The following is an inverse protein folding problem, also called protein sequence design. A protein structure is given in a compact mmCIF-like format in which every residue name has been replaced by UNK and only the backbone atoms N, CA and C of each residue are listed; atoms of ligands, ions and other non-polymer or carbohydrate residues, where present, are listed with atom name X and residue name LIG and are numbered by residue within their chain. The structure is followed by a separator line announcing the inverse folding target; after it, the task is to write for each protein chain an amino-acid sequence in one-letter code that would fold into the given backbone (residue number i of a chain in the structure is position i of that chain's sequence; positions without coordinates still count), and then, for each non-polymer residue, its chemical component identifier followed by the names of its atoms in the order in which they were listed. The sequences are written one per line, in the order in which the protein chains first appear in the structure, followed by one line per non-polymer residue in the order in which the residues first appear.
data_IF_844881800358
#
_entry.id   IF_844881800358
#
_cell.length_a   1.000
_cell.length_b   1.000
_cell.length_c   1.000
_cell.angle_alpha   90.00
_cell.angle_beta   90.00
_cell.angle_gamma   90.00
#
_symmetry.space_group_name_H-M   'P 1'
#
loop_
_entity.id
_entity.type
_entity.pdbx_description
1 polymer ?
#
# COMPACT_ATOMS: atom_id res chain seq x y z
N UNK A 1 -13.67 -8.69 -1.58
CA UNK A 1 -13.46 -10.28 -2.32
C UNK A 1 -11.95 -10.11 -2.99
N UNK A 2 -11.76 -11.62 -2.79
CA UNK A 2 -10.05 -11.91 -3.22
C UNK A 2 -10.17 -12.59 -4.53
N UNK A 3 -9.48 -12.56 -5.01
CA UNK A 3 -9.50 -13.06 -6.40
C UNK A 3 -8.19 -13.25 -7.34
N UNK A 4 -8.21 -14.29 -7.71
CA UNK A 4 -7.39 -14.78 -9.19
C UNK A 4 -7.11 -13.34 -10.14
N UNK A 5 -6.33 -13.60 -11.37
CA UNK A 5 -6.13 -13.28 -12.25
C UNK A 5 -6.39 -13.58 -13.31
N UNK A 6 -7.26 -15.14 -13.16
CA UNK A 6 -8.20 -16.21 -14.25
C UNK A 6 -9.64 -15.35 -14.69
N UNK A 7 -8.74 -14.99 -16.07
CA UNK A 7 -10.03 -14.35 -16.66
C UNK A 7 -11.09 -15.54 -17.09
N UNK A 8 -11.46 -16.63 -16.53
CA UNK A 8 -12.77 -17.31 -16.20
C UNK A 8 -13.06 -16.83 -15.40
N UNK A 9 -12.79 -16.97 -14.26
CA UNK A 9 -13.12 -16.56 -13.26
C UNK A 9 -13.57 -15.39 -13.04
N UNK A 10 -12.97 -14.21 -13.61
CA UNK A 10 -13.14 -13.06 -13.87
C UNK A 10 -14.77 -12.77 -14.30
N UNK A 11 -14.97 -12.77 -15.71
CA UNK A 11 -15.53 -13.11 -16.05
C UNK A 11 -17.17 -13.76 -15.61
N UNK A 12 -16.99 -14.18 -14.06
CA UNK A 12 -18.20 -15.34 -14.21
C UNK A 12 -18.88 -14.23 -12.85
N UNK A 13 -18.09 -13.14 -12.85
CA UNK A 13 -18.77 -11.51 -12.22
C UNK A 13 -19.76 -10.85 -12.77
N UNK A 14 -21.06 -10.78 -12.30
CA UNK A 14 -21.90 -10.05 -12.56
C UNK A 14 -21.18 -8.33 -12.38
N UNK A 15 -22.41 -7.15 -12.76
CA UNK A 15 -22.32 -6.05 -12.73
C UNK A 15 -21.69 -5.91 -10.97
N UNK A 16 -22.26 -5.58 -10.41
CA UNK A 16 -22.35 -5.22 -9.00
C UNK A 16 -21.05 -6.01 -8.52
N UNK A 17 -20.93 -7.28 -8.53
CA UNK A 17 -19.78 -7.73 -7.63
C UNK A 17 -18.28 -7.16 -8.42
N UNK A 18 -18.23 -7.12 -9.93
CA UNK A 18 -16.95 -6.42 -10.84
C UNK A 18 -16.86 -5.11 -10.14
N UNK A 19 -18.04 -3.97 -9.56
CA UNK A 19 -18.16 -2.80 -9.55
C UNK A 19 -17.18 -2.52 -7.99
N UNK A 20 -18.41 -3.81 -6.91
CA UNK A 20 -17.74 -3.43 -5.95
C UNK A 20 -15.78 -4.01 -5.56
N UNK A 21 -15.90 -5.29 -6.50
CA UNK A 21 -14.55 -5.95 -6.44
C UNK A 21 -13.32 -4.25 -6.67
N UNK A 22 -13.51 -3.51 -8.08
CA UNK A 22 -12.87 -2.52 -8.32
C UNK A 22 -12.30 -1.89 -7.34
N UNK A 23 -13.33 -0.86 -6.79
CA UNK A 23 -13.64 0.41 -5.56
C UNK A 23 -12.58 -1.19 -4.40
N UNK A 24 -13.08 -2.10 -3.89
CA UNK A 24 -12.13 -2.80 -2.90
C UNK A 24 -10.25 -2.04 -3.51
N UNK A 25 -10.20 -2.71 -4.34
CA UNK A 25 -8.69 -2.39 -5.04
C UNK A 25 -8.39 -0.84 -5.15
N UNK A 26 -9.14 0.10 -5.50
CA UNK A 26 -9.18 1.48 -5.84
C UNK A 26 -8.51 1.69 -4.89
N UNK A 27 -9.74 1.42 -3.59
CA UNK A 27 -9.28 2.46 -2.26
C UNK A 27 -7.97 1.95 -1.19
N UNK A 28 -7.67 0.25 -1.51
CA UNK A 28 -6.59 0.31 -1.27
C UNK A 28 -5.70 0.58 -1.82
N UNK A 29 -5.40 0.62 -2.96
CA UNK A 29 -4.10 1.73 -3.52
C UNK A 29 -3.96 2.68 -3.40
N UNK A 30 -5.52 3.53 -3.03
CA UNK A 30 -5.42 4.92 -2.60
C UNK A 30 -4.74 5.24 -1.19
N UNK A 31 -4.91 3.99 -0.10
CA UNK A 31 -5.20 4.12 1.38
C UNK A 31 -3.48 3.97 1.26
N UNK A 32 -2.84 3.21 -0.14
CA UNK A 32 -0.91 3.14 0.30
C UNK A 32 -0.24 4.24 -0.47
N UNK A 33 -1.20 4.88 -1.44
CA UNK A 33 -0.94 6.25 -2.14
C UNK A 33 -0.74 7.69 -1.00
N UNK A 34 -1.56 7.74 -0.63
CA UNK A 34 -2.39 8.60 0.48
C UNK A 34 -1.29 8.77 1.48
N UNK A 35 -0.37 7.61 1.94
CA UNK A 35 0.58 7.88 3.10
C UNK A 35 1.55 8.95 3.09
N UNK A 36 1.71 9.79 3.91
CA UNK A 36 2.79 10.58 4.35
C UNK A 36 3.80 10.69 5.30
N UNK A 37 4.93 11.30 5.24
CA UNK A 37 6.16 11.20 5.91
C UNK A 37 6.71 9.83 6.28
N UNK A 38 6.06 9.86 8.47
CA UNK A 38 6.34 9.25 9.15
C UNK A 38 5.21 7.90 8.68
N UNK A 39 3.62 8.21 8.49
CA UNK A 39 2.75 7.01 7.74
C UNK A 39 3.29 6.12 6.81
N UNK A 40 4.27 6.77 6.55
CA UNK A 40 4.22 5.05 5.30
C UNK A 40 5.40 4.42 5.56
N UNK A 41 4.59 2.92 5.49
CA UNK A 41 5.53 1.73 5.61
C UNK A 41 6.10 0.90 4.53
N UNK A 42 6.28 0.01 4.91
CA UNK A 42 6.71 -1.29 3.88
C UNK A 42 5.77 -2.14 4.21
N UNK A 43 4.86 -2.07 5.24
CA UNK A 43 4.06 -3.10 5.62
C UNK A 43 2.44 -2.70 5.03
N UNK A 44 2.70 -1.90 4.45
CA UNK A 44 1.29 -1.81 3.70
C UNK A 44 0.98 -2.15 2.48
N UNK A 45 2.28 -2.82 1.85
CA UNK A 45 2.40 -2.94 0.49
C UNK A 45 1.22 -4.63 0.79
N UNK A 46 1.12 -5.48 2.27
CA UNK A 46 0.45 -6.55 2.15
C UNK A 46 -0.96 -6.08 2.06
N UNK A 47 -0.87 -5.13 2.77
CA UNK A 47 -2.99 -4.68 2.28
C UNK A 47 -3.27 -4.17 0.84
N UNK A 48 -2.26 -3.85 0.33
CA UNK A 48 -2.51 -3.70 -1.66
C UNK A 48 -2.26 -5.17 -1.61
N UNK A 49 -1.62 -6.00 -1.37
CA UNK A 49 -1.22 -7.72 -1.74
C UNK A 49 -2.53 -8.83 -1.45
N UNK A 50 -3.43 -8.75 -0.26
CA UNK A 50 -4.10 -9.09 -0.07
C UNK A 50 -5.53 -9.57 -0.98
N UNK A 51 -5.60 -8.28 -1.92
CA UNK A 51 -6.85 -9.06 -2.62
C UNK A 51 -6.51 -9.96 -3.61
N UNK A 52 -5.07 -10.35 -4.20
CA UNK A 52 -5.02 -11.37 -4.97
C UNK A 52 -4.40 -12.34 -4.35
N UNK A 53 -5.30 -13.45 -4.51
CA UNK A 53 -5.12 -14.90 -4.24
C UNK A 53 -3.69 -15.76 -4.44
N UNK A 54 -3.20 -16.42 -3.75
CA UNK A 54 -1.68 -16.54 -3.48
C UNK A 54 -0.74 -15.82 -2.76
N UNK A 55 -1.37 -14.53 -2.53
CA UNK A 55 -0.48 -13.56 -1.56
C UNK A 55 0.08 -14.10 -0.30
N UNK A 56 0.88 -13.65 -0.06
CA UNK A 56 1.73 -14.15 1.17
C UNK A 56 0.81 -13.05 2.37
N UNK A 57 0.31 -13.61 3.46
CA UNK A 57 -0.26 -13.35 4.16
C UNK A 57 0.53 -11.89 4.89
N UNK A 58 0.20 -10.97 5.74
CA UNK A 58 0.98 -9.93 6.29
C UNK A 58 1.56 -10.87 7.41
N UNK A 59 2.97 -11.05 7.96
CA UNK A 59 3.81 -11.25 8.85
C UNK A 59 3.11 -10.88 10.02
N UNK A 60 2.99 -12.22 10.96
CA UNK A 60 2.33 -12.07 12.94
C UNK A 60 3.02 -11.38 13.38
N UNK A 61 4.46 -12.26 13.43
CA UNK A 61 5.55 -11.74 14.34
C UNK A 61 6.67 -11.44 12.99
N UNK A 62 7.71 -10.38 13.71
CA UNK A 62 8.50 -9.64 12.49
C UNK A 62 9.67 -9.67 14.12
N UNK A 63 10.80 -10.06 13.83
CA UNK A 63 11.83 -9.85 14.06
C UNK A 63 12.58 -8.50 14.23
N UNK A 64 13.03 -7.78 15.27
CA UNK A 64 13.31 -5.94 15.04
C UNK A 64 14.20 -5.79 13.84
N UNK A 65 15.39 -6.93 14.12
CA UNK A 65 16.08 -6.22 12.87
C UNK A 65 16.11 -6.78 12.04
N UNK A 66 15.26 -7.71 11.39
CA UNK A 66 14.52 -7.90 10.21
C UNK A 66 13.57 -6.97 9.99
N UNK A 67 13.06 -6.08 10.33
CA UNK A 67 11.88 -5.15 10.40
C UNK A 67 12.48 -3.48 10.03
N UNK A 68 14.13 -3.88 10.60
CA UNK A 68 14.74 -2.96 10.56
C UNK A 68 15.65 -2.44 9.13
N UNK A 69 15.93 -3.79 9.14
CA UNK A 69 16.42 -3.80 7.26
C UNK A 69 15.59 -3.45 6.34
N UNK A 70 14.57 -3.86 6.25
CA UNK A 70 13.12 -3.77 4.90
C UNK A 70 12.98 -2.15 5.77
N UNK A 71 12.94 -1.30 6.67
CA UNK A 71 12.87 0.20 6.82
C UNK A 71 14.26 0.95 6.08
N UNK A 72 14.96 0.27 6.16
CA UNK A 72 16.15 1.03 5.63
C UNK A 72 16.50 0.49 4.02
N UNK A 73 15.84 -0.56 3.51
CA UNK A 73 15.74 -0.67 2.10
C UNK A 73 14.67 0.17 1.49
N UNK A 74 13.52 0.51 2.50
CA UNK A 74 12.21 1.13 2.25
C UNK A 74 12.82 3.12 2.37
N UNK A 75 13.71 2.66 3.02
CA UNK A 75 14.16 4.15 3.08
C UNK A 75 15.01 4.82 1.56
N UNK A 76 15.93 3.68 1.03
CA UNK A 76 16.74 3.90 0.38
C UNK A 76 16.17 3.60 -1.08
N UNK A 77 15.26 3.61 -1.30
CA UNK A 77 15.26 3.01 -2.68
C UNK A 77 13.11 3.48 -2.88
N UNK A 78 12.58 3.85 -1.84
CA UNK A 78 11.24 4.51 -1.91
C UNK A 78 10.75 5.72 -1.65
N UNK A 79 11.75 6.34 -1.50
CA UNK A 79 11.93 7.92 -1.31
C UNK A 79 12.36 8.97 -2.26
N UNK A 80 11.77 10.15 -2.15
CA UNK A 80 12.00 11.28 -2.77
C UNK A 80 12.10 12.04 -2.38
N UNK A 81 12.87 12.94 -3.02
CA UNK A 81 13.31 14.35 -2.06
C UNK A 81 12.47 15.65 -2.72
N UNK A 82 11.07 15.36 -3.47
CA UNK A 82 10.58 16.24 -3.83
C UNK A 82 9.41 15.05 -4.47
N UNK A 83 7.55 16.01 -4.03
CA UNK A 83 6.52 15.20 -4.26
C UNK A 83 6.87 15.33 -5.92
N UNK A 84 6.06 14.16 -5.99
CA UNK A 84 5.49 13.97 -7.97
C UNK A 84 4.72 15.53 -8.19
N UNK A 85 4.96 16.05 -9.82
CA UNK A 85 4.00 16.72 -10.27
C UNK A 85 3.00 16.25 -10.28
N UNK A 86 1.54 17.13 -10.01
CA UNK A 86 0.37 16.76 -10.39
C UNK A 86 0.29 16.81 -12.35
N UNK A 87 -0.29 15.98 -12.94
CA UNK A 87 -0.52 16.09 -14.19
C UNK A 87 -1.46 16.75 -14.16
N UNK A 88 -1.92 17.40 -15.47
CA UNK A 88 -2.71 18.66 -15.60
C UNK A 88 -4.03 17.75 -16.10
N UNK A 89 -4.31 16.72 -16.38
CA UNK A 89 -5.50 15.73 -16.03
C UNK A 89 -5.63 15.21 -14.87
N UNK A 90 -5.07 15.47 -13.83
CA UNK A 90 -5.64 15.16 -12.49
C UNK A 90 -6.37 15.16 -11.95
N UNK A 91 -7.52 14.26 -11.94
CA UNK A 91 -8.84 14.62 -10.70
C UNK A 91 -8.55 14.91 -9.47
N UNK A 92 -8.31 15.93 -9.01
CA UNK A 92 -8.33 16.11 -7.67
C UNK A 92 -9.35 15.97 -6.74
N UNK A 93 -10.16 16.35 -6.96
CA UNK A 93 -11.35 16.37 -6.13
C UNK A 93 -11.72 14.79 -5.92
N UNK A 94 -12.27 13.77 -4.37
CA UNK A 94 -12.00 12.81 -4.24
C UNK A 94 -13.84 12.50 -5.02
N UNK A 95 -14.41 12.78 -4.93
CA UNK A 95 -16.11 13.27 -5.39
C UNK A 95 -16.11 12.03 -6.99
N UNK A 96 -15.06 12.50 -7.51
CA UNK A 96 -14.88 12.40 -9.20
C UNK A 96 -14.07 11.01 -9.40
N UNK A 97 -13.38 10.50 -8.22
CA UNK A 97 -12.61 9.25 -8.55
C UNK A 97 -13.07 8.14 -8.99
N UNK A 98 -14.04 7.85 -9.11
CA UNK A 98 -15.13 6.74 -9.52
C UNK A 98 -16.60 7.04 -10.67
N UNK A 99 -16.50 7.90 -10.98
CA UNK A 99 -17.49 8.32 -11.91
C UNK A 99 -17.77 7.95 -13.25
N UNK A 100 -16.20 7.01 -13.99
CA UNK A 100 -16.31 6.12 -14.90
C UNK A 100 -17.08 4.74 -14.50
N UNK A 101 -17.38 4.20 -13.43
CA UNK A 101 -17.63 3.07 -13.43
C UNK A 101 -19.29 2.87 -13.78
N UNK A 102 -20.37 4.09 -13.51
CA UNK A 102 -21.28 3.83 -13.86
C UNK A 102 -21.63 3.65 -15.69
N UNK A 103 -20.65 4.23 -16.04
CA UNK A 103 -20.84 4.04 -17.81
C UNK A 103 -19.87 3.09 -18.60
N UNK A 104 -19.70 2.34 -17.40
CA UNK A 104 -18.41 1.56 -18.34
C UNK A 104 -19.36 -0.14 -18.38
N UNK A 105 -19.55 -0.86 -19.69
CA UNK A 105 -20.26 -1.74 -20.03
C UNK A 105 -19.59 -3.36 -18.94
N UNK A 106 -20.07 -4.26 -18.72
CA UNK A 106 -19.31 -5.37 -18.15
C UNK A 106 -18.05 -5.95 -18.76
N UNK A 107 -17.66 -6.44 -20.11
CA UNK A 107 -16.61 -6.48 -20.58
C UNK A 107 -15.73 -5.42 -20.33
N UNK A 108 -15.97 -4.11 -20.14
CA UNK A 108 -15.07 -3.02 -19.19
C UNK A 108 -14.54 -3.10 -17.80
N UNK A 109 -15.63 -3.31 -17.19
CA UNK A 109 -15.49 -3.63 -15.82
C UNK A 109 -14.38 -4.92 -15.53
N UNK A 110 -14.74 -5.82 -16.54
CA UNK A 110 -13.88 -7.22 -16.08
C UNK A 110 -12.04 -7.03 -16.68
N UNK A 111 -12.17 -6.25 -17.63
CA UNK A 111 -10.89 -5.65 -18.24
C UNK A 111 -9.88 -4.47 -17.31
N UNK A 112 -10.98 -3.59 -16.72
CA UNK A 112 -10.63 -2.84 -15.43
C UNK A 112 -10.09 -3.50 -14.26
N UNK A 113 -11.03 -4.59 -14.20
CA UNK A 113 -10.60 -5.42 -13.06
C UNK A 113 -9.46 -6.28 -13.54
N UNK A 114 -9.39 -6.85 -14.10
CA UNK A 114 -8.19 -7.51 -14.75
C UNK A 114 -6.85 -6.43 -14.52
N UNK A 115 -7.04 -5.33 -14.98
CA UNK A 115 -5.63 -4.73 -15.15
C UNK A 115 -5.13 -4.30 -13.76
N UNK A 116 -5.79 -3.91 -12.60
CA UNK A 116 -5.88 -3.38 -11.45
C UNK A 116 -5.28 -4.44 -11.11
N UNK A 117 -5.90 -5.57 -11.01
CA UNK A 117 -4.97 -7.34 -10.92
C UNK A 117 -3.76 -7.63 -11.23
N UNK A 118 -3.43 -6.97 -12.51
CA UNK A 118 -2.06 -7.50 -13.10
C UNK A 118 -1.02 -6.51 -12.21
N UNK A 119 -1.53 -4.89 -11.99
CA UNK A 119 -1.27 -3.83 -11.78
C UNK A 119 -0.20 -4.15 -9.98
N UNK A 120 -1.57 -5.10 -8.93
CA UNK A 120 -0.67 -5.54 -7.90
C UNK A 120 -0.50 -6.78 -7.81
N UNK A 121 -0.16 -7.81 -8.95
CA UNK A 121 0.59 -8.42 -9.07
C UNK A 121 1.96 -8.12 -9.12
N UNK A 122 2.44 -7.61 -10.59
CA UNK A 122 3.16 -7.02 -10.53
C UNK A 122 4.28 -6.20 -9.69
N UNK A 123 3.52 -5.42 -8.78
CA UNK A 123 3.93 -4.75 -7.33
C UNK A 123 4.35 -5.61 -6.40
N UNK A 124 3.72 -6.94 -5.94
CA UNK A 124 4.07 -7.61 -5.62
C UNK A 124 5.10 -8.99 -5.73
N UNK A 125 5.51 -9.06 -7.09
CA UNK A 125 6.12 -10.20 -7.51
C UNK A 125 7.19 -9.47 -8.09
N UNK A 126 8.04 -8.49 -7.96
CA UNK A 126 9.20 -7.04 -7.67
C UNK A 126 10.00 -8.51 -7.05
N UNK A 127 10.63 -9.40 -8.10
CA UNK A 127 12.00 -9.82 -7.27
C UNK A 127 12.88 -9.13 -6.36
N UNK A 128 12.92 -9.51 -5.23
CA UNK A 128 13.80 -8.80 -3.87
C UNK A 128 15.22 -8.68 -4.32
N UNK A 129 15.42 -7.35 -4.27
CA UNK A 129 16.40 -6.76 -3.61
C UNK A 129 15.65 -5.30 -3.30
N UNK A 130 14.55 -4.63 -4.18
CA UNK A 130 14.84 -3.01 -4.41
C UNK A 130 13.88 -2.65 -5.01
N UNK A 131 12.57 -2.68 -4.48
CA UNK A 131 10.96 -2.17 -4.88
C UNK A 131 11.47 -0.65 -4.58
N UNK A 132 11.60 0.46 -5.41
CA UNK A 132 11.16 1.75 -6.23
C UNK A 132 10.06 2.33 -5.75
N UNK A 133 10.56 3.88 -5.74
CA UNK A 133 9.36 4.44 -5.66
C UNK A 133 8.78 4.86 -7.21
N UNK A 134 9.63 4.15 -8.48
CA UNK A 134 9.12 4.09 -9.55
C UNK A 134 7.90 2.91 -9.25
N UNK A 135 8.39 1.55 -8.87
CA UNK A 135 7.54 0.89 -8.53
C UNK A 135 6.17 0.98 -8.23
N UNK A 136 5.86 1.85 -6.78
CA UNK A 136 4.92 2.49 -6.33
C UNK A 136 3.94 3.07 -7.57
N UNK A 137 4.49 4.22 -8.24
CA UNK A 137 4.56 4.99 -9.04
C UNK A 137 3.12 4.26 -9.88
N UNK A 138 3.90 3.09 -10.49
CA UNK A 138 3.66 2.31 -11.55
C UNK A 138 2.33 1.20 -11.01
N UNK A 139 2.39 0.73 -9.37
CA UNK A 139 0.53 0.51 -9.19
C UNK A 139 -0.29 1.88 -8.77
N UNK A 140 0.14 3.05 -8.35
CA UNK A 140 -0.76 4.22 -8.66
C UNK A 140 -1.64 4.72 -10.02
N UNK A 141 -0.68 4.32 -11.26
CA UNK A 141 -0.66 4.47 -12.70
C UNK A 141 -2.35 4.38 -12.99
N UNK A 142 -2.73 2.93 -12.40
CA UNK A 142 -3.81 2.54 -12.80
C UNK A 142 -5.03 3.34 -12.60
N UNK A 143 -4.89 3.97 -11.04
CA UNK A 143 -5.89 4.44 -10.97
C UNK A 143 -6.28 5.91 -11.69
N UNK A 144 -7.90 6.09 -11.96
CA UNK A 144 -8.07 6.91 -12.85
C UNK A 144 -7.64 8.24 -12.27
N UNK A 145 -8.26 8.40 -11.46
CA UNK A 145 -7.86 10.17 -11.03
C UNK A 145 -6.30 10.44 -11.26
N UNK A 146 -5.52 9.61 -11.46
CA UNK A 146 -4.01 9.94 -11.92
C UNK A 146 -3.15 11.36 -10.31
N UNK A 147 -3.70 11.20 -9.27
CA UNK A 147 -3.14 11.59 -8.44
C UNK A 147 -1.55 11.30 -7.98
N UNK A 148 -1.03 12.51 -8.08
CA UNK A 148 0.53 12.53 -7.48
C UNK A 148 0.77 11.67 -6.02
N UNK A 149 1.38 10.74 -5.87
CA UNK A 149 2.23 10.20 -4.59
C UNK A 149 2.61 11.47 -3.98
N UNK A 150 3.19 11.19 -2.80
CA UNK A 150 3.93 11.92 -1.53
C UNK A 150 4.56 11.11 -1.33
N UNK A 151 6.11 10.89 -2.18
CA UNK A 151 7.20 9.81 -1.59
C UNK A 151 8.70 10.40 -0.81
N UNK A 152 7.69 11.61 0.05
CA UNK A 152 8.74 12.42 0.75
C UNK A 152 9.53 11.41 1.58
N UNK A 153 9.88 11.25 2.70
CA UNK A 153 9.91 10.81 3.76
C UNK A 153 10.74 12.04 4.88
N UNK A 154 10.56 11.69 6.07
CA UNK A 154 11.66 12.47 6.93
C UNK A 154 12.98 11.92 7.22
N UNK A 155 14.11 13.28 7.55
CA UNK A 155 15.41 13.07 7.61
C UNK A 155 15.75 11.64 7.82
N UNK A 156 17.16 10.99 7.50
CA UNK A 156 17.49 9.77 7.90
C UNK A 156 17.46 9.71 9.37
N UNK A 157 18.47 10.39 9.73
CA UNK A 157 17.90 10.21 11.46
C UNK A 157 16.64 10.23 12.23
N UNK A 158 15.95 10.67 11.71
CA UNK A 158 14.15 10.72 12.47
C UNK A 158 13.48 9.80 11.87
N UNK A 159 13.49 9.77 10.47
CA UNK A 159 13.37 7.78 10.04
C UNK A 159 14.21 6.57 10.82
N UNK A 160 14.95 6.28 10.42
CA UNK A 160 16.07 5.29 11.05
C UNK A 160 16.47 5.53 12.22
N UNK A 161 16.58 6.55 12.57
CA UNK A 161 16.92 6.79 14.33
C UNK A 161 16.10 7.36 15.29
N UNK A 162 16.94 7.19 16.20
CA UNK A 162 16.39 8.22 17.79
C UNK A 162 15.97 9.40 17.94
N UNK A 163 16.37 10.02 17.09
CA UNK A 163 15.89 11.64 17.00
C UNK A 163 14.45 12.21 17.74
N UNK A 164 13.48 11.23 17.20
CA UNK A 164 11.79 11.18 17.42
C UNK A 164 11.16 10.42 18.49
N UNK A 165 12.56 9.66 19.35
CA UNK A 165 11.76 8.07 20.47
C UNK A 165 11.59 9.74 21.59
N UNK A 166 10.61 8.49 21.83
CA UNK A 166 10.27 7.47 21.94
C UNK A 166 8.92 7.28 20.87
N UNK A 167 7.87 8.35 20.18
CA UNK A 167 7.04 8.90 19.82
C UNK A 167 7.29 8.78 18.45
N UNK A 168 7.93 8.35 17.30
CA UNK A 168 8.32 8.03 15.76
C UNK A 168 9.30 7.48 15.66
N UNK A 169 10.00 7.18 14.43
CA UNK A 169 11.08 6.48 14.03
C UNK A 169 10.84 5.09 14.25
N UNK A 170 11.57 4.21 13.06
CA UNK A 170 11.76 3.09 12.98
C UNK A 170 12.22 1.71 13.84
N UNK A 171 13.42 2.40 14.88
CA UNK A 171 13.62 1.56 16.16
C UNK A 171 13.12 1.52 16.85
N UNK A 172 12.18 2.64 17.52
CA UNK A 172 11.23 2.62 18.78
C UNK A 172 10.15 2.19 18.19
N UNK A 173 9.87 2.40 17.22
CA UNK A 173 8.50 1.39 16.81
C UNK A 173 8.74 -0.06 16.70
N UNK A 174 10.02 -0.89 16.11
CA UNK A 174 10.25 -2.58 15.99
C UNK A 174 10.53 -2.49 17.68
N UNK A 175 11.31 -1.67 18.72
CA UNK A 175 11.26 -2.33 19.92
C UNK A 175 9.91 -2.40 20.98
N UNK A 176 9.17 -1.37 20.80
CA UNK A 176 8.13 -1.28 20.90
C UNK A 176 7.08 -2.83 21.10
N UNK A 177 6.69 -3.21 19.88
CA UNK A 177 6.79 -4.33 19.57
C UNK A 177 7.18 -5.63 19.42
N UNK A 178 8.66 -5.71 20.30
CA UNK A 178 9.59 -6.70 20.20
C UNK A 178 8.72 -7.85 21.37
N UNK A 179 8.16 -7.02 22.54
CA UNK A 179 7.46 -7.90 23.52
C UNK A 179 6.24 -7.56 23.55
N UNK A 180 5.25 -7.69 22.34
CA UNK A 180 3.69 -7.81 22.25
C UNK A 180 3.55 -8.81 22.10
N UNK A 181 2.92 -9.37 22.77
CA UNK A 181 2.51 -10.95 22.02
C UNK A 181 1.64 -11.46 20.77
N UNK A 182 1.37 -12.29 20.21
CA UNK A 182 1.23 -12.52 18.61
C UNK A 182 -0.10 -11.92 18.77
N UNK A 183 -1.04 -11.62 19.54
CA UNK A 183 -2.52 -11.11 19.20
C UNK A 183 -2.72 -9.27 19.59
N UNK A 184 -1.55 -8.68 19.55
CA UNK A 184 -1.49 -7.34 19.74
C UNK A 184 -1.20 -6.16 18.95
N UNK A 185 -0.21 -7.18 18.04
CA UNK A 185 0.25 -5.87 17.25
C UNK A 185 -0.92 -5.21 16.16
N UNK A 186 -0.20 -3.71 15.81
CA UNK A 186 -0.60 -2.99 15.09
C UNK A 186 -0.11 -2.45 14.04
N UNK A 187 0.73 -3.19 13.08
CA UNK A 187 1.22 -2.15 12.44
C UNK A 187 1.25 -1.63 11.65
N UNK A 188 0.21 -1.06 11.30
CA UNK A 188 -0.17 0.10 10.08
C UNK A 188 -0.36 1.36 11.17
N UNK A 189 -0.43 1.32 12.57
CA UNK A 189 -0.32 2.67 12.76
C UNK A 189 0.92 2.97 13.91
N UNK A 190 1.70 4.13 13.47
CA UNK A 190 2.67 4.60 14.40
C UNK A 190 2.90 4.99 15.60
N UNK A 191 3.95 4.45 16.32
CA UNK A 191 3.88 4.89 17.69
C UNK A 191 4.28 3.45 18.46
N UNK A 192 4.53 3.47 20.01
CA UNK A 192 4.13 2.44 20.48
C UNK A 192 3.02 1.57 20.62
N UNK A 193 3.47 0.50 20.48
CA UNK A 193 2.62 -0.82 20.15
C UNK A 193 1.62 -0.24 21.88
N UNK A 194 0.37 -0.37 21.40
CA UNK A 194 -0.93 0.01 22.66
C UNK A 194 -0.38 -1.04 23.66
N UNK A 195 -0.09 -0.90 24.80
CA UNK A 195 -0.20 -1.81 26.35
C UNK A 195 -2.07 -1.61 26.56
N UNK A 196 -2.37 -3.14 27.02
CA UNK A 196 -3.61 -3.43 27.20
C UNK A 196 -3.59 -1.93 28.33
N UNK A 197 -5.35 -1.60 28.03
CA UNK A 197 -5.49 -0.31 29.78
C UNK A 197 -5.16 -1.69 31.24
N UNK A 198 -4.49 -1.01 31.49
CA UNK A 198 -4.32 -1.54 32.61
C UNK A 198 -5.60 -2.20 33.56
#
# INVERSE_FOLDING_TARGET
MILSLDKTELSRLNRDACIQAILERRRSIREHRDQKGDDRCFFDDYLVWQWLSGSPSEPKVVLPEKGMRECVLFYEHRRAEAADPAPEDAILESVHWDDDLPSKGLPELHAELLHIQEAIRLHRDIAKEKRSADDDRALYGVLPEKAPADFRLPPKEEFLGEARAPRAGCPTFWRSHADCGVQRHDYHKWGPCKESPA
#
